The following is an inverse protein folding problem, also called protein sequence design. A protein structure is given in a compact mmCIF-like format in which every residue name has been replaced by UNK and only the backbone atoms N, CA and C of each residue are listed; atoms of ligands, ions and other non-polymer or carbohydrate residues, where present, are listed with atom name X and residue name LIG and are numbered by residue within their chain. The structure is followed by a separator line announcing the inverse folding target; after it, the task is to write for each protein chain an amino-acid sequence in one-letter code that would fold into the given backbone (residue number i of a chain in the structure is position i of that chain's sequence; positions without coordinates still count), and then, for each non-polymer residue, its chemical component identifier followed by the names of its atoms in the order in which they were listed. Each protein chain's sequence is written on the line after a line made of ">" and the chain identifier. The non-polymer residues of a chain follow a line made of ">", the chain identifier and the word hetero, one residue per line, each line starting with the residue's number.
data_IF_271022614739
#
_entry.id   IF_271022614739
#
_cell.length_a   1.000
_cell.length_b   1.000
_cell.length_c   1.000
_cell.angle_alpha   90.00
_cell.angle_beta   90.00
_cell.angle_gamma   90.00
#
_symmetry.space_group_name_H-M   'P 1'
#
loop_
_entity.id
_entity.type
_entity.pdbx_description
1 polymer ?
2 non-polymer ?
3 non-polymer ?
4 water ?
#
# COMPACT_ATOMS: atom_id res chain seq x y z
N UNK A 26 13.82 -10.87 -16.99
CA UNK A 26 12.58 -10.69 -17.81
C UNK A 26 11.44 -9.94 -17.09
N UNK A 27 11.16 -8.72 -17.56
CA UNK A 27 10.13 -7.87 -16.96
C UNK A 27 8.76 -8.28 -17.43
N UNK A 28 7.82 -8.42 -16.50
CA UNK A 28 6.41 -8.66 -16.78
C UNK A 28 5.58 -7.39 -16.67
N UNK A 29 5.97 -6.50 -15.76
CA UNK A 29 5.22 -5.27 -15.50
C UNK A 29 6.18 -4.29 -14.87
N UNK A 30 5.99 -3.02 -15.17
CA UNK A 30 6.70 -1.97 -14.49
C UNK A 30 5.71 -0.85 -14.23
N UNK A 31 5.57 -0.51 -12.96
CA UNK A 31 4.68 0.56 -12.53
C UNK A 31 5.54 1.74 -12.16
N UNK A 32 4.98 2.64 -11.35
CA UNK A 32 5.72 3.87 -11.08
C UNK A 32 6.94 3.66 -10.17
N UNK A 33 6.86 2.68 -9.25
CA UNK A 33 7.88 2.47 -8.22
C UNK A 33 8.45 1.02 -8.15
N UNK A 34 7.86 0.08 -8.86
CA UNK A 34 8.27 -1.31 -8.75
C UNK A 34 8.30 -1.94 -10.16
N UNK A 35 9.09 -2.99 -10.29
CA UNK A 35 9.15 -3.84 -11.48
C UNK A 35 8.81 -5.24 -11.02
N UNK A 36 7.96 -5.93 -11.77
CA UNK A 36 7.70 -7.34 -11.53
C UNK A 36 8.53 -8.14 -12.55
N UNK A 37 9.39 -9.04 -12.07
CA UNK A 37 10.19 -9.90 -12.95
C UNK A 37 9.69 -11.32 -12.92
N UNK A 38 9.76 -11.98 -14.08
CA UNK A 38 9.49 -13.42 -14.10
C UNK A 38 10.57 -14.18 -13.36
N UNK A 39 10.22 -15.42 -12.98
CA UNK A 39 11.18 -16.42 -12.54
C UNK A 39 10.97 -17.69 -13.38
N UNK A 40 11.82 -18.70 -13.20
CA UNK A 40 11.62 -20.00 -13.88
C UNK A 40 10.34 -20.71 -13.46
N UNK A 41 9.82 -20.39 -12.28
CA UNK A 41 8.52 -20.85 -11.83
C UNK A 41 7.41 -19.91 -12.34
N UNK A 42 6.52 -20.40 -13.24
CA UNK A 42 5.47 -19.54 -13.83
C UNK A 42 4.48 -18.95 -12.83
N UNK A 43 4.44 -19.51 -11.62
CA UNK A 43 3.47 -19.04 -10.63
C UNK A 43 4.10 -18.16 -9.53
N UNK A 44 5.39 -17.90 -9.65
CA UNK A 44 6.08 -17.01 -8.72
C UNK A 44 6.79 -15.90 -9.49
N UNK A 45 6.70 -14.68 -8.99
CA UNK A 45 7.36 -13.54 -9.60
C UNK A 45 8.16 -12.77 -8.56
N UNK A 46 9.08 -11.93 -9.03
CA UNK A 46 9.90 -11.11 -8.13
C UNK A 46 9.38 -9.70 -8.16
N UNK A 47 9.05 -9.16 -6.97
CA UNK A 47 8.67 -7.78 -6.85
C UNK A 47 9.93 -7.01 -6.48
N UNK A 48 10.35 -6.11 -7.39
CA UNK A 48 11.60 -5.39 -7.28
C UNK A 48 11.26 -3.91 -7.05
N UNK A 49 11.76 -3.38 -5.93
CA UNK A 49 11.50 -1.98 -5.55
C UNK A 49 12.54 -1.04 -6.13
N UNK A 50 12.08 -0.11 -6.97
CA UNK A 50 12.93 0.95 -7.49
C UNK A 50 13.07 2.14 -6.54
N UNK A 51 13.96 3.07 -6.88
CA UNK A 51 14.13 4.28 -6.05
C UNK A 51 13.37 5.47 -6.63
N UNK A 52 12.62 5.22 -7.68
CA UNK A 52 11.79 6.22 -8.30
C UNK A 52 10.63 6.58 -7.36
N UNK A 53 10.30 7.86 -7.32
CA UNK A 53 9.08 8.35 -6.65
C UNK A 53 8.40 9.29 -7.64
N UNK A 54 7.08 9.28 -7.67
CA UNK A 54 6.34 10.21 -8.51
C UNK A 54 5.14 10.75 -7.71
N UNK A 55 4.68 11.94 -8.08
CA UNK A 55 3.48 12.51 -7.47
C UNK A 55 2.65 13.30 -8.51
N UNK A 56 1.38 13.54 -8.15
CA UNK A 56 0.49 14.44 -8.87
C UNK A 56 0.35 13.98 -10.30
N UNK A 57 -0.10 12.75 -10.44
CA UNK A 57 -0.26 12.10 -11.75
C UNK A 57 0.99 12.24 -12.62
N UNK A 58 2.16 12.02 -12.01
CA UNK A 58 3.45 12.11 -12.72
C UNK A 58 3.82 13.51 -13.21
N UNK A 59 3.30 14.55 -12.58
CA UNK A 59 3.80 15.91 -12.83
C UNK A 59 5.18 16.10 -12.19
N UNK A 60 5.48 15.24 -11.20
CA UNK A 60 6.67 15.41 -10.33
C UNK A 60 7.30 14.00 -10.28
N UNK A 61 8.58 13.86 -10.59
CA UNK A 61 9.26 12.58 -10.40
C UNK A 61 10.70 12.84 -9.93
N UNK A 62 11.24 11.90 -9.15
CA UNK A 62 12.61 12.01 -8.62
C UNK A 62 13.14 10.64 -8.29
N UNK A 63 14.45 10.57 -8.14
CA UNK A 63 15.13 9.38 -7.64
C UNK A 63 15.49 9.68 -6.19
N UNK A 64 15.01 8.85 -5.28
CA UNK A 64 15.33 8.93 -3.84
C UNK A 64 16.17 7.69 -3.51
N UNK A 65 17.48 7.84 -3.48
CA UNK A 65 18.35 6.71 -3.28
C UNK A 65 17.96 5.98 -2.00
N UNK A 66 17.87 4.66 -2.12
CA UNK A 66 17.52 3.73 -1.02
C UNK A 66 16.03 3.59 -0.68
N UNK A 67 15.16 4.40 -1.28
CA UNK A 67 13.74 4.37 -0.94
C UNK A 67 13.17 2.98 -1.22
N UNK A 68 13.58 2.36 -2.32
CA UNK A 68 13.09 1.03 -2.63
C UNK A 68 13.52 -0.06 -1.69
N UNK A 69 14.75 0.05 -1.21
CA UNK A 69 15.27 -0.88 -0.24
C UNK A 69 14.43 -0.80 1.02
N UNK A 70 14.21 0.41 1.51
CA UNK A 70 13.43 0.55 2.73
C UNK A 70 11.98 0.10 2.53
N UNK A 71 11.39 0.39 1.38
CA UNK A 71 10.02 -0.03 1.09
C UNK A 71 9.90 -1.55 1.00
N UNK A 72 10.91 -2.19 0.40
CA UNK A 72 11.00 -3.63 0.35
C UNK A 72 10.99 -4.25 1.75
N UNK A 73 11.89 -3.77 2.60
CA UNK A 73 11.97 -4.24 3.99
C UNK A 73 10.70 -3.94 4.79
N UNK A 74 10.17 -2.75 4.69
CA UNK A 74 8.96 -2.39 5.42
C UNK A 74 7.78 -3.23 4.93
N UNK A 75 7.61 -3.35 3.64
CA UNK A 75 6.47 -4.12 3.09
C UNK A 75 6.53 -5.61 3.43
N UNK A 76 7.68 -6.23 3.23
CA UNK A 76 7.85 -7.63 3.61
C UNK A 76 7.56 -7.80 5.11
N UNK A 77 8.05 -6.89 5.95
CA UNK A 77 7.81 -6.93 7.37
C UNK A 77 6.33 -6.88 7.70
N UNK A 78 5.65 -5.87 7.16
CA UNK A 78 4.20 -5.68 7.40
C UNK A 78 3.33 -6.79 6.77
N UNK A 79 3.71 -7.29 5.60
CA UNK A 79 3.00 -8.44 5.03
C UNK A 79 3.04 -9.62 6.02
N UNK A 80 4.22 -9.92 6.55
CA UNK A 80 4.37 -10.99 7.48
C UNK A 80 3.58 -10.77 8.78
N UNK A 81 3.55 -9.54 9.29
CA UNK A 81 2.69 -9.22 10.42
C UNK A 81 1.22 -9.48 10.14
N UNK A 82 0.79 -9.18 8.93
CA UNK A 82 -0.59 -9.42 8.51
C UNK A 82 -0.84 -10.91 8.31
N UNK A 83 0.11 -11.62 7.69
CA UNK A 83 0.01 -13.10 7.61
C UNK A 83 -0.13 -13.76 8.97
N UNK A 84 0.64 -13.29 9.95
CA UNK A 84 0.56 -13.80 11.33
C UNK A 84 -0.81 -13.67 11.93
N UNK A 85 -1.62 -12.71 11.50
CA UNK A 85 -3.00 -12.57 11.95
C UNK A 85 -4.03 -13.18 11.01
N UNK A 86 -3.60 -13.94 10.01
CA UNK A 86 -4.48 -14.68 9.14
C UNK A 86 -4.91 -14.00 7.87
N UNK A 87 -4.29 -12.87 7.56
CA UNK A 87 -4.54 -12.20 6.29
C UNK A 87 -3.79 -12.93 5.17
N UNK A 88 -4.50 -13.24 4.07
CA UNK A 88 -3.93 -13.89 2.91
C UNK A 88 -3.22 -12.83 2.08
N UNK A 89 -1.98 -13.13 1.67
CA UNK A 89 -1.18 -12.12 0.93
C UNK A 89 -0.42 -12.80 -0.19
N UNK A 90 0.16 -11.99 -1.07
CA UNK A 90 0.99 -12.53 -2.13
C UNK A 90 2.43 -12.84 -1.67
N UNK A 91 2.75 -12.54 -0.43
CA UNK A 91 4.16 -12.60 -0.02
C UNK A 91 4.64 -14.03 0.18
N UNK A 92 5.76 -14.37 -0.46
CA UNK A 92 6.41 -15.68 -0.23
C UNK A 92 7.68 -15.58 0.59
N UNK A 93 8.65 -14.77 0.14
CA UNK A 93 9.91 -14.68 0.85
C UNK A 93 10.64 -13.39 0.50
N UNK A 94 11.42 -12.89 1.44
CA UNK A 94 12.33 -11.76 1.19
C UNK A 94 13.59 -12.32 0.52
N UNK A 95 13.97 -11.78 -0.63
CA UNK A 95 15.11 -12.32 -1.39
C UNK A 95 16.41 -11.57 -1.16
N UNK A 96 16.32 -10.24 -1.19
CA UNK A 96 17.49 -9.36 -1.09
C UNK A 96 17.07 -7.93 -0.78
N UNK A 97 17.99 -6.97 -0.84
CA UNK A 97 17.70 -5.59 -0.42
C UNK A 97 16.51 -4.96 -1.16
N UNK A 98 16.30 -5.33 -2.43
CA UNK A 98 15.30 -4.68 -3.26
C UNK A 98 14.13 -5.57 -3.65
N UNK A 99 14.24 -6.86 -3.34
CA UNK A 99 13.34 -7.84 -3.96
C UNK A 99 12.72 -8.78 -2.99
N UNK A 100 11.49 -9.14 -3.30
CA UNK A 100 10.81 -10.21 -2.59
C UNK A 100 10.14 -11.11 -3.61
N UNK A 101 10.02 -12.37 -3.26
CA UNK A 101 9.34 -13.38 -4.04
C UNK A 101 7.87 -13.34 -3.65
N UNK A 102 7.01 -13.24 -4.64
CA UNK A 102 5.58 -13.20 -4.40
C UNK A 102 4.82 -14.09 -5.40
N UNK A 103 3.60 -14.42 -5.01
CA UNK A 103 2.69 -15.23 -5.83
C UNK A 103 2.35 -14.44 -7.09
N UNK A 104 2.30 -15.10 -8.23
CA UNK A 104 1.78 -14.50 -9.42
C UNK A 104 0.25 -14.57 -9.33
N UNK A 105 -0.38 -13.43 -9.25
CA UNK A 105 -1.84 -13.32 -9.18
C UNK A 105 -2.38 -12.25 -10.14
N UNK A 106 -3.68 -12.32 -10.44
CA UNK A 106 -4.32 -11.28 -11.22
C UNK A 106 -4.85 -10.20 -10.30
N UNK A 107 -4.38 -8.97 -10.52
CA UNK A 107 -4.73 -7.89 -9.62
C UNK A 107 -6.10 -7.39 -10.01
N UNK A 108 -6.97 -7.21 -9.04
CA UNK A 108 -8.28 -6.59 -9.24
C UNK A 108 -8.05 -5.07 -9.41
N UNK A 109 -8.67 -4.45 -10.41
CA UNK A 109 -8.21 -3.10 -10.73
C UNK A 109 -8.89 -2.02 -9.88
N UNK A 110 -8.90 -2.25 -8.56
CA UNK A 110 -9.45 -1.34 -7.55
C UNK A 110 -8.36 -0.98 -6.55
N UNK A 111 -8.27 0.27 -6.14
CA UNK A 111 -7.44 0.69 -5.01
C UNK A 111 -8.43 0.91 -3.87
N UNK A 112 -8.18 0.29 -2.72
CA UNK A 112 -9.02 0.49 -1.56
C UNK A 112 -8.27 1.47 -0.66
N UNK A 113 -8.89 2.61 -0.37
CA UNK A 113 -8.25 3.60 0.49
C UNK A 113 -9.00 3.60 1.80
N UNK A 114 -8.28 3.43 2.90
CA UNK A 114 -8.82 3.40 4.24
C UNK A 114 -8.29 4.64 4.98
N UNK A 115 -9.21 5.45 5.50
CA UNK A 115 -8.83 6.73 6.16
C UNK A 115 -9.25 6.74 7.62
N UNK A 116 -8.28 7.05 8.49
CA UNK A 116 -8.49 7.26 9.92
C UNK A 116 -8.59 8.73 10.29
N UNK A 117 -7.76 9.55 9.68
CA UNK A 117 -7.86 10.99 9.75
C UNK A 117 -7.97 11.54 8.34
N UNK A 118 -8.47 12.77 8.23
CA UNK A 118 -8.53 13.46 6.96
C UNK A 118 -7.14 13.85 6.50
N UNK A 119 -6.84 13.60 5.24
CA UNK A 119 -5.58 14.04 4.65
C UNK A 119 -5.71 14.09 3.14
N UNK A 120 -4.69 14.62 2.47
CA UNK A 120 -4.61 14.55 1.02
C UNK A 120 -5.79 15.20 0.31
N UNK A 121 -6.28 14.52 -0.71
CA UNK A 121 -7.36 15.02 -1.54
C UNK A 121 -8.73 14.96 -0.83
N UNK A 122 -8.84 14.11 0.19
CA UNK A 122 -10.03 14.06 1.01
C UNK A 122 -10.19 15.40 1.72
N UNK A 123 -9.14 15.84 2.41
CA UNK A 123 -9.17 17.14 3.09
C UNK A 123 -9.51 18.23 2.14
N UNK A 124 -8.91 18.19 0.95
CA UNK A 124 -9.09 19.28 -0.01
C UNK A 124 -10.53 19.32 -0.51
N UNK A 125 -11.08 18.18 -0.91
CA UNK A 125 -12.42 18.19 -1.55
C UNK A 125 -13.60 18.38 -0.60
N UNK A 126 -13.43 18.09 0.69
CA UNK A 126 -14.45 18.33 1.70
C UNK A 126 -14.13 19.56 2.56
N UNK A 127 -13.00 20.20 2.26
CA UNK A 127 -12.50 21.36 3.02
C UNK A 127 -12.56 21.09 4.53
N UNK A 128 -11.94 19.96 4.89
CA UNK A 128 -11.79 19.51 6.28
C UNK A 128 -10.28 19.52 6.54
N UNK A 129 -9.86 20.05 7.69
CA UNK A 129 -8.46 20.23 7.99
C UNK A 129 -7.70 18.88 8.05
N UNK A 130 -6.52 18.81 7.44
CA UNK A 130 -5.62 17.65 7.62
C UNK A 130 -5.53 17.27 9.10
N UNK A 131 -5.70 15.99 9.39
CA UNK A 131 -5.59 15.49 10.77
C UNK A 131 -6.90 15.42 11.54
N UNK A 132 -7.99 15.89 10.94
CA UNK A 132 -9.28 15.73 11.57
C UNK A 132 -9.58 14.23 11.69
N UNK A 133 -9.81 13.76 12.93
CA UNK A 133 -10.13 12.36 13.15
C UNK A 133 -11.57 12.02 12.81
N UNK A 134 -11.77 10.81 12.29
CA UNK A 134 -13.10 10.34 12.00
C UNK A 134 -13.57 9.48 13.16
N UNK A 135 -14.89 9.41 13.33
CA UNK A 135 -15.47 8.60 14.36
C UNK A 135 -15.27 7.12 14.05
N UNK A 136 -15.31 6.79 12.77
CA UNK A 136 -15.00 5.43 12.33
C UNK A 136 -14.25 5.51 10.99
N UNK A 137 -13.41 4.51 10.69
CA UNK A 137 -12.63 4.64 9.43
C UNK A 137 -13.50 4.73 8.17
N UNK A 138 -13.02 5.48 7.20
CA UNK A 138 -13.68 5.67 5.94
C UNK A 138 -12.94 4.95 4.81
N UNK A 139 -13.64 4.03 4.16
CA UNK A 139 -13.17 3.33 3.01
C UNK A 139 -13.70 4.01 1.78
N UNK A 140 -12.80 4.27 0.85
CA UNK A 140 -13.15 4.73 -0.49
C UNK A 140 -12.50 3.84 -1.55
N UNK A 141 -13.20 3.61 -2.64
CA UNK A 141 -12.72 2.77 -3.74
C UNK A 141 -12.38 3.59 -4.97
N UNK A 142 -11.28 3.23 -5.64
CA UNK A 142 -10.89 3.89 -6.88
C UNK A 142 -10.59 2.87 -7.94
N UNK A 143 -10.97 3.18 -9.17
CA UNK A 143 -10.58 2.37 -10.31
C UNK A 143 -9.12 2.69 -10.68
N UNK A 144 -8.26 1.68 -10.74
CA UNK A 144 -6.84 1.93 -11.00
C UNK A 144 -6.64 2.10 -12.51
N UNK A 145 -6.39 3.34 -12.92
CA UNK A 145 -6.26 3.70 -14.34
C UNK A 145 -5.57 5.03 -14.46
N UNK A 146 -4.35 4.99 -15.01
CA UNK A 146 -3.56 6.22 -15.21
C UNK A 146 -4.24 7.21 -16.15
N UNK A 147 -4.74 6.71 -17.28
CA UNK A 147 -5.41 7.54 -18.30
C UNK A 147 -6.55 8.37 -17.68
N UNK A 148 -7.30 7.78 -16.74
CA UNK A 148 -8.45 8.44 -16.13
C UNK A 148 -8.11 9.07 -14.79
N UNK A 149 -6.84 9.01 -14.40
CA UNK A 149 -6.38 9.50 -13.09
C UNK A 149 -7.12 8.87 -11.91
N UNK A 150 -7.23 7.54 -11.96
CA UNK A 150 -7.79 6.72 -10.86
C UNK A 150 -9.09 7.29 -10.29
N UNK A 151 -10.15 7.30 -11.11
CA UNK A 151 -11.43 7.84 -10.67
C UNK A 151 -12.07 7.02 -9.53
N UNK A 152 -12.68 7.74 -8.60
CA UNK A 152 -13.46 7.10 -7.56
C UNK A 152 -14.64 6.33 -8.18
N UNK A 153 -14.94 5.19 -7.58
CA UNK A 153 -16.06 4.36 -7.99
C UNK A 153 -16.86 3.98 -6.76
N UNK A 154 -18.17 3.89 -6.97
CA UNK A 154 -19.08 3.32 -5.96
C UNK A 154 -19.05 1.81 -5.94
N UNK A 155 -19.63 1.26 -4.89
CA UNK A 155 -19.84 -0.19 -4.83
C UNK A 155 -20.65 -0.74 -5.99
N UNK A 156 -21.72 -0.04 -6.36
CA UNK A 156 -22.58 -0.47 -7.43
C UNK A 156 -21.86 -0.51 -8.75
N UNK A 157 -20.90 0.39 -8.91
CA UNK A 157 -20.05 0.41 -10.11
C UNK A 157 -19.19 -0.84 -10.14
N UNK A 158 -18.52 -1.10 -9.02
CA UNK A 158 -17.68 -2.30 -8.89
C UNK A 158 -18.50 -3.54 -9.23
N UNK A 159 -19.72 -3.63 -8.70
CA UNK A 159 -20.55 -4.80 -8.91
C UNK A 159 -21.08 -4.89 -10.34
N UNK A 160 -21.48 -3.76 -10.89
CA UNK A 160 -22.02 -3.73 -12.27
C UNK A 160 -20.98 -4.13 -13.27
N UNK A 161 -19.77 -3.62 -13.10
CA UNK A 161 -18.66 -3.99 -13.97
C UNK A 161 -18.03 -5.35 -13.65
N UNK A 162 -18.57 -6.01 -12.62
CA UNK A 162 -18.17 -7.35 -12.22
C UNK A 162 -16.68 -7.46 -11.89
N UNK A 163 -16.13 -6.41 -11.29
CA UNK A 163 -14.77 -6.46 -10.78
C UNK A 163 -14.68 -7.28 -9.50
N UNK A 164 -15.78 -7.27 -8.72
CA UNK A 164 -16.00 -8.15 -7.59
C UNK A 164 -17.47 -8.58 -7.54
N UNK A 165 -17.72 -9.72 -6.95
CA UNK A 165 -19.06 -10.13 -6.58
C UNK A 165 -19.50 -9.43 -5.30
N UNK A 166 -20.78 -9.57 -4.99
CA UNK A 166 -21.33 -9.03 -3.76
C UNK A 166 -20.58 -9.55 -2.56
N UNK A 167 -20.36 -10.86 -2.52
CA UNK A 167 -19.65 -11.50 -1.38
C UNK A 167 -18.20 -10.98 -1.25
N UNK A 168 -17.49 -10.87 -2.37
CA UNK A 168 -16.12 -10.32 -2.39
C UNK A 168 -16.04 -8.89 -1.92
N UNK A 169 -17.05 -8.08 -2.28
CA UNK A 169 -17.02 -6.69 -1.90
C UNK A 169 -17.23 -6.57 -0.38
N UNK A 170 -18.16 -7.35 0.17
CA UNK A 170 -18.29 -7.32 1.62
C UNK A 170 -16.98 -7.80 2.26
N UNK A 171 -16.39 -8.86 1.70
CA UNK A 171 -15.13 -9.41 2.25
C UNK A 171 -14.00 -8.37 2.19
N UNK A 172 -13.88 -7.67 1.08
CA UNK A 172 -12.78 -6.73 0.91
C UNK A 172 -12.87 -5.61 1.96
N UNK A 173 -14.09 -5.24 2.32
CA UNK A 173 -14.26 -4.21 3.33
C UNK A 173 -13.91 -4.76 4.72
N UNK A 174 -14.32 -5.97 5.00
CA UNK A 174 -14.01 -6.61 6.31
C UNK A 174 -12.48 -6.75 6.45
N UNK A 175 -11.84 -7.23 5.39
CA UNK A 175 -10.38 -7.42 5.40
C UNK A 175 -9.67 -6.09 5.55
N UNK A 176 -10.13 -5.07 4.82
CA UNK A 176 -9.53 -3.74 4.88
C UNK A 176 -9.60 -3.16 6.28
N UNK A 177 -10.74 -3.28 6.94
CA UNK A 177 -10.88 -2.81 8.31
C UNK A 177 -10.02 -3.63 9.31
N UNK A 178 -9.93 -4.94 9.10
CA UNK A 178 -9.11 -5.79 9.96
C UNK A 178 -7.63 -5.38 9.79
N UNK A 179 -7.23 -5.21 8.55
CA UNK A 179 -5.86 -4.76 8.23
C UNK A 179 -5.61 -3.40 8.89
N UNK A 180 -6.59 -2.49 8.79
CA UNK A 180 -6.46 -1.20 9.45
C UNK A 180 -6.23 -1.38 10.95
N UNK A 181 -7.02 -2.23 11.60
CA UNK A 181 -6.83 -2.45 13.03
C UNK A 181 -5.44 -2.97 13.37
N UNK A 182 -5.01 -4.00 12.65
CA UNK A 182 -3.69 -4.61 12.88
C UNK A 182 -2.55 -3.61 12.68
N UNK A 183 -2.55 -2.96 11.52
CA UNK A 183 -1.51 -1.96 11.22
C UNK A 183 -1.57 -0.77 12.16
N UNK A 184 -2.76 -0.28 12.48
CA UNK A 184 -2.89 0.87 13.38
C UNK A 184 -2.27 0.56 14.72
N UNK A 185 -2.49 -0.64 15.21
CA UNK A 185 -1.99 -1.03 16.52
C UNK A 185 -0.47 -1.17 16.49
N UNK A 186 0.03 -1.79 15.46
CA UNK A 186 1.46 -2.05 15.45
C UNK A 186 2.24 -0.73 15.27
N UNK A 187 1.69 0.20 14.49
CA UNK A 187 2.31 1.51 14.36
C UNK A 187 2.18 2.33 15.63
N UNK A 188 1.03 2.27 16.28
CA UNK A 188 0.82 3.01 17.52
C UNK A 188 1.86 2.60 18.57
N UNK A 189 2.13 1.30 18.62
CA UNK A 189 3.05 0.74 19.60
C UNK A 189 4.51 1.15 19.38
N UNK A 190 4.81 1.67 18.20
CA UNK A 190 6.14 2.25 17.96
C UNK A 190 6.02 3.75 17.72
N UNK A 191 4.92 4.35 18.15
CA UNK A 191 4.79 5.81 18.21
C UNK A 191 4.45 6.52 16.91
N UNK A 192 3.73 5.81 16.04
CA UNK A 192 3.34 6.29 14.73
C UNK A 192 1.84 6.14 14.55
N UNK A 193 1.20 7.19 14.01
CA UNK A 193 -0.22 7.16 13.71
C UNK A 193 -0.41 6.80 12.26
N UNK A 194 -1.21 5.74 12.01
CA UNK A 194 -1.58 5.39 10.66
C UNK A 194 -2.75 6.25 10.24
N UNK A 195 -2.45 7.27 9.43
CA UNK A 195 -3.43 8.28 9.05
C UNK A 195 -4.40 7.71 8.01
N UNK A 196 -3.86 7.13 6.96
CA UNK A 196 -4.63 6.48 5.94
C UNK A 196 -3.68 5.56 5.18
N UNK A 197 -4.24 4.72 4.33
CA UNK A 197 -3.42 3.85 3.49
C UNK A 197 -4.23 3.26 2.35
N UNK A 198 -3.52 2.74 1.33
CA UNK A 198 -4.11 2.19 0.12
C UNK A 198 -3.71 0.73 0.03
N UNK A 199 -4.68 -0.12 -0.30
CA UNK A 199 -4.49 -1.54 -0.53
C UNK A 199 -4.90 -1.93 -1.93
N UNK A 200 -4.28 -2.98 -2.46
CA UNK A 200 -4.71 -3.64 -3.67
C UNK A 200 -4.75 -5.12 -3.41
N UNK A 201 -5.70 -5.78 -4.04
CA UNK A 201 -5.87 -7.21 -3.88
C UNK A 201 -5.84 -7.87 -5.24
N UNK A 202 -5.56 -9.16 -5.23
CA UNK A 202 -5.62 -9.97 -6.44
C UNK A 202 -6.13 -11.37 -6.12
N UNK A 203 -6.31 -12.15 -7.16
CA UNK A 203 -6.83 -13.48 -7.00
C UNK A 203 -5.93 -14.45 -7.72
N UNK A 204 -5.90 -15.69 -7.19
CA UNK A 204 -5.11 -16.75 -7.79
C UNK A 204 -5.58 -17.03 -9.19
N UNK A 205 -4.54 -17.24 -9.99
CA UNK A 205 -4.58 -17.87 -11.28
C UNK A 205 -5.49 -19.00 -11.31
N UNK A 206 -6.38 -18.97 -12.28
CA UNK A 206 -7.03 -20.18 -12.70
C UNK A 206 -7.85 -20.79 -11.58
N UNK A 207 -8.25 -19.96 -10.62
CA UNK A 207 -9.08 -20.42 -9.54
C UNK A 207 -10.22 -19.44 -9.42
N UNK A 208 -11.39 -19.83 -9.92
CA UNK A 208 -12.57 -18.92 -9.93
C UNK A 208 -13.15 -18.76 -8.54
N UNK A 209 -12.70 -19.58 -7.60
CA UNK A 209 -13.12 -19.46 -6.19
C UNK A 209 -12.01 -18.94 -5.28
N UNK A 210 -10.99 -18.34 -5.90
CA UNK A 210 -9.87 -17.77 -5.17
C UNK A 210 -10.38 -16.76 -4.13
N UNK A 211 -9.79 -16.77 -2.95
CA UNK A 211 -10.06 -15.70 -1.98
C UNK A 211 -9.23 -14.48 -2.44
N UNK A 212 -9.39 -13.36 -1.73
CA UNK A 212 -8.73 -12.12 -2.04
C UNK A 212 -7.38 -12.10 -1.35
N UNK A 213 -6.33 -11.93 -2.12
CA UNK A 213 -4.96 -11.90 -1.60
C UNK A 213 -4.47 -10.48 -1.63
N UNK A 214 -3.93 -10.03 -0.51
CA UNK A 214 -3.33 -8.72 -0.46
C UNK A 214 -2.05 -8.68 -1.33
N UNK A 215 -1.95 -7.66 -2.16
CA UNK A 215 -0.84 -7.56 -3.13
C UNK A 215 -0.15 -6.19 -3.03
N UNK A 216 0.50 -5.75 -4.10
CA UNK A 216 1.23 -4.48 -4.13
C UNK A 216 2.16 -4.36 -2.91
N UNK A 217 2.16 -3.22 -2.21
CA UNK A 217 3.07 -3.05 -1.09
C UNK A 217 2.37 -2.33 0.04
N UNK A 218 2.94 -2.48 1.23
CA UNK A 218 2.50 -1.73 2.38
C UNK A 218 3.75 -0.99 2.86
N UNK A 219 3.81 0.30 2.57
CA UNK A 219 5.04 1.04 2.86
C UNK A 219 4.71 2.53 3.03
N UNK A 220 5.75 3.34 3.29
CA UNK A 220 5.52 4.79 3.30
C UNK A 220 5.13 5.38 1.93
N UNK A 221 5.22 4.60 0.84
CA UNK A 221 4.66 5.05 -0.44
C UNK A 221 3.13 4.89 -0.48
N UNK A 222 2.58 4.03 0.39
CA UNK A 222 1.14 3.69 0.32
C UNK A 222 0.38 3.95 1.64
N UNK A 223 1.07 4.41 2.69
CA UNK A 223 0.46 4.72 3.99
C UNK A 223 0.89 6.11 4.40
N UNK A 224 -0.05 6.93 4.86
CA UNK A 224 0.34 8.18 5.53
C UNK A 224 0.61 7.84 6.98
N UNK A 225 1.77 8.29 7.45
CA UNK A 225 2.34 7.84 8.75
C UNK A 225 2.86 9.05 9.45
N UNK A 226 2.29 9.41 10.59
CA UNK A 226 2.73 10.60 11.32
C UNK A 226 3.28 10.21 12.67
N UNK A 227 4.39 10.80 13.06
CA UNK A 227 4.91 10.64 14.39
C UNK A 227 3.86 11.18 15.38
N UNK A 228 3.54 10.40 16.40
CA UNK A 228 2.41 10.78 17.29
C UNK A 228 2.70 12.06 18.11
N UNK A 229 3.90 12.17 18.63
CA UNK A 229 4.25 13.28 19.51
C UNK A 229 4.36 14.64 18.78
N UNK A 230 4.82 14.65 17.53
CA UNK A 230 5.13 15.90 16.79
C UNK A 230 4.23 16.15 15.60
N UNK A 231 3.48 15.13 15.19
CA UNK A 231 2.78 15.16 13.91
C UNK A 231 3.70 15.30 12.71
N UNK A 232 4.98 14.98 12.84
CA UNK A 232 5.85 14.93 11.68
C UNK A 232 5.39 13.83 10.72
N UNK A 233 5.32 14.15 9.45
CA UNK A 233 4.99 13.19 8.40
C UNK A 233 6.21 12.39 8.07
N UNK A 234 6.06 11.07 7.97
CA UNK A 234 7.19 10.17 7.73
C UNK A 234 7.19 9.57 6.33
N UNK A 235 6.09 9.80 5.61
CA UNK A 235 5.79 9.03 4.40
C UNK A 235 6.06 9.84 3.12
N UNK A 236 5.53 9.36 2.00
CA UNK A 236 5.65 9.99 0.67
C UNK A 236 5.19 11.46 0.64
N UNK A 237 4.33 11.87 1.56
CA UNK A 237 3.98 13.31 1.68
C UNK A 237 5.19 14.20 1.87
N UNK A 238 6.29 13.65 2.41
CA UNK A 238 7.52 14.46 2.50
C UNK A 238 8.01 14.87 1.11
N UNK A 239 7.86 13.95 0.15
CA UNK A 239 8.15 14.28 -1.24
C UNK A 239 7.06 15.15 -1.85
N UNK A 240 5.80 14.76 -1.71
CA UNK A 240 4.70 15.53 -2.32
C UNK A 240 4.71 17.01 -1.92
N UNK A 241 4.97 17.27 -0.64
CA UNK A 241 4.90 18.61 -0.06
C UNK A 241 6.29 19.28 0.04
N UNK A 242 7.28 18.68 -0.62
CA UNK A 242 8.67 19.14 -0.65
C UNK A 242 9.17 19.56 0.73
N UNK A 243 9.02 18.66 1.69
CA UNK A 243 9.44 18.87 3.06
C UNK A 243 10.90 18.49 3.35
N UNK A 244 11.55 17.85 2.38
CA UNK A 244 12.93 17.40 2.55
C UNK A 244 12.98 16.23 3.51
N UNK A 245 14.17 15.65 3.69
CA UNK A 245 14.36 14.52 4.59
C UNK A 245 13.42 13.37 4.26
N UNK A 246 13.24 13.12 2.97
CA UNK A 246 12.35 12.03 2.53
C UNK A 246 12.89 10.69 3.00
N UNK A 247 14.16 10.41 2.72
CA UNK A 247 14.69 9.10 3.04
C UNK A 247 14.73 8.93 4.55
N UNK A 248 15.04 10.01 5.27
CA UNK A 248 15.07 9.97 6.73
C UNK A 248 13.71 9.55 7.31
N UNK A 249 12.62 10.02 6.71
CA UNK A 249 11.29 9.61 7.21
C UNK A 249 11.08 8.13 6.98
N UNK A 250 11.40 7.65 5.79
CA UNK A 250 11.23 6.22 5.49
C UNK A 250 12.13 5.39 6.39
N UNK A 251 13.35 5.87 6.64
CA UNK A 251 14.27 5.16 7.53
C UNK A 251 13.80 5.16 8.97
N UNK A 252 13.21 6.26 9.42
CA UNK A 252 12.60 6.26 10.74
C UNK A 252 11.52 5.18 10.89
N UNK A 253 10.67 5.04 9.88
CA UNK A 253 9.62 4.02 9.91
C UNK A 253 10.31 2.64 10.00
N UNK A 254 11.31 2.42 9.14
CA UNK A 254 12.02 1.13 9.17
C UNK A 254 12.67 0.84 10.51
N UNK A 255 13.31 1.85 11.09
CA UNK A 255 13.96 1.66 12.36
C UNK A 255 13.01 1.35 13.46
N UNK A 256 11.93 2.13 13.56
CA UNK A 256 10.92 1.92 14.62
C UNK A 256 10.21 0.58 14.49
N UNK A 257 10.01 0.10 13.26
CA UNK A 257 9.46 -1.21 13.04
C UNK A 257 10.47 -2.38 13.28
N UNK A 258 11.77 -2.06 13.31
CA UNK A 258 12.83 -3.08 13.29
C UNK A 258 12.71 -3.96 12.05
N UNK A 259 12.47 -3.31 10.91
CA UNK A 259 12.19 -4.02 9.66
C UNK A 259 13.42 -4.41 8.87
N UNK A 260 14.59 -3.86 9.19
CA UNK A 260 15.78 -4.09 8.39
C UNK A 260 16.48 -5.31 8.97
N UNK A 261 16.67 -6.36 8.17
CA UNK A 261 17.41 -7.55 8.65
C UNK A 261 18.90 -7.31 8.88
N UNK A 262 19.50 -8.16 9.72
CA UNK A 262 20.95 -8.15 9.99
C UNK A 262 21.82 -8.61 8.82
#
# INVERSE_FOLDING_TARGET
>A
MAHHHHHHMGTLEAQTQGPGSMENKEKIYEGKAKIIFATLNPLEVIQHFKDEITAFNNKKAAIIHEKGILNNYISSFLMKKLIDKGIKTHFISLLNQREQLVKKITIIPIEVVIRNLAAGNFSKRFQIADGTPFKSPIIEFYYKNDELSDPMVSEGHILSFQWLTNQELEKIKILSLKINNILSELFFNVGIKLVDFKLEFGKLHNDEQSDLFLADEISPDTCRLWDISTNKRLDKDRYRLNLGNVIEGYREVAHKLNAIPNL
#
